data_IF_546032248494
#
_entry.id   IF_546032248494
#
_cell.length_a   1.000
_cell.length_b   1.000
_cell.length_c   1.000
_cell.angle_alpha   90.00
_cell.angle_beta   90.00
_cell.angle_gamma   90.00
#
_symmetry.space_group_name_H-M   'P 1'
#
loop_
_entity.id
_entity.type
_entity.pdbx_description
1 polymer ?
#
# COMPACT_ATOMS: atom_id res chain seq x y z
N UNK A 1 7.69 -3.70 -37.37
CA UNK A 1 8.26 -3.54 -36.44
C UNK A 1 7.61 -2.80 -35.52
N UNK A 2 6.95 -3.10 -34.94
CA UNK A 2 6.00 -1.98 -33.41
C UNK A 2 6.10 -2.75 -32.26
N UNK A 3 7.49 -2.29 -31.55
CA UNK A 3 7.56 -3.11 -30.66
C UNK A 3 6.60 -1.82 -29.26
N UNK A 4 5.86 -2.53 -28.75
CA UNK A 4 5.49 -2.26 -27.49
C UNK A 4 6.17 -1.62 -26.25
N UNK A 5 5.24 -0.11 -26.25
CA UNK A 5 5.70 0.55 -25.21
C UNK A 5 4.02 1.01 -24.52
N UNK A 6 4.31 -0.12 -24.06
CA UNK A 6 2.57 -0.11 -23.16
C UNK A 6 2.91 -0.61 -21.89
N UNK A 7 3.77 -0.75 -21.29
CA UNK A 7 3.78 -2.06 -19.84
C UNK A 7 4.67 -1.08 -18.52
N UNK A 8 4.80 0.51 -19.03
CA UNK A 8 5.72 1.21 -18.07
C UNK A 8 4.98 2.25 -17.33
N UNK A 9 3.58 2.00 -17.15
CA UNK A 9 2.92 2.90 -16.70
C UNK A 9 2.33 2.93 -15.12
N UNK A 10 2.24 2.10 -14.65
CA UNK A 10 1.96 1.62 -13.27
C UNK A 10 2.80 1.25 -12.14
N UNK A 11 4.29 0.88 -12.48
CA UNK A 11 5.45 0.78 -11.45
C UNK A 11 5.90 2.21 -10.98
N UNK A 12 5.32 3.19 -12.11
CA UNK A 12 5.20 3.98 -12.27
C UNK A 12 5.21 5.32 -10.79
N UNK A 13 4.01 5.13 -10.65
CA UNK A 13 3.46 5.43 -9.36
C UNK A 13 4.16 5.29 -7.97
N UNK A 14 4.83 4.07 -7.98
CA UNK A 14 5.56 4.18 -6.44
C UNK A 14 6.99 4.36 -7.02
N UNK A 15 7.03 4.67 -7.98
CA UNK A 15 8.95 4.70 -8.60
C UNK A 15 8.63 6.11 -8.60
N UNK A 16 7.91 7.05 -8.78
CA UNK A 16 7.72 8.26 -9.29
C UNK A 16 8.27 9.00 -7.96
N UNK A 17 7.68 8.90 -6.77
CA UNK A 17 7.92 8.80 -5.49
C UNK A 17 9.69 9.08 -5.54
N UNK A 18 10.18 8.19 -5.86
CA UNK A 18 11.79 7.94 -5.70
C UNK A 18 12.64 8.66 -6.73
N UNK A 19 12.60 8.52 -7.92
CA UNK A 19 13.33 8.86 -9.04
C UNK A 19 13.19 10.22 -9.07
N UNK A 20 13.33 11.37 -8.56
CA UNK A 20 13.29 12.40 -8.92
C UNK A 20 14.52 13.04 -8.07
N UNK A 21 15.27 13.27 -9.28
CA UNK A 21 16.92 14.21 -8.58
C UNK A 21 16.63 15.21 -7.62
N UNK A 22 17.20 14.90 -6.85
CA UNK A 22 17.09 16.16 -5.15
C UNK A 22 16.99 17.42 -5.99
N UNK A 23 16.68 17.90 -6.46
CA UNK A 23 16.39 19.80 -6.54
C UNK A 23 15.69 20.25 -6.06
N UNK A 24 16.52 20.95 -5.02
CA UNK A 24 16.58 21.30 -3.33
C UNK A 24 14.88 22.68 -3.63
N UNK A 25 14.43 22.38 -4.98
CA UNK A 25 13.03 23.15 -4.70
C UNK A 25 12.04 22.40 -4.25
N UNK A 26 11.72 23.23 -2.90
CA UNK A 26 10.89 22.80 -1.66
C UNK A 26 9.33 22.82 -2.34
N UNK A 27 9.12 21.77 -3.30
CA UNK A 27 7.53 21.42 -3.40
C UNK A 27 7.48 20.07 -2.33
N UNK A 28 6.72 20.19 -1.27
CA UNK A 28 6.16 19.34 -0.02
C UNK A 28 5.26 18.63 -1.34
N UNK A 29 5.12 17.25 -0.93
CA UNK A 29 4.74 16.77 -1.57
C UNK A 29 3.33 16.27 -1.31
N UNK A 30 2.39 16.88 -2.01
CA UNK A 30 0.60 17.40 -2.09
C UNK A 30 0.24 16.45 -1.31
N UNK A 31 -0.33 16.51 -0.18
CA UNK A 31 -1.45 16.04 0.90
C UNK A 31 -2.83 15.70 -0.03
N UNK A 32 -3.13 14.39 -0.38
CA UNK A 32 -4.05 13.76 -1.20
C UNK A 32 -5.14 13.73 0.10
N UNK A 33 -6.47 14.75 -0.47
CA UNK A 33 -8.08 13.86 0.18
C UNK A 33 -8.01 12.57 -0.76
N UNK A 34 -8.52 11.48 0.18
CA UNK A 34 -8.60 10.33 -0.31
C UNK A 34 -9.86 9.53 0.02
N UNK A 35 -11.07 10.66 0.57
CA UNK A 35 -12.13 10.43 0.61
C UNK A 35 -12.98 9.69 0.03
N UNK A 36 -13.16 10.36 -1.08
CA UNK A 36 -13.94 10.41 -2.31
C UNK A 36 -13.77 9.01 -3.24
N UNK A 37 -12.29 8.28 -3.22
CA UNK A 37 -11.48 7.38 -3.83
C UNK A 37 -11.86 6.38 -2.78
N UNK A 38 -11.85 6.62 -1.64
CA UNK A 38 -12.20 5.49 -0.36
C UNK A 38 -13.50 4.74 -0.57
N UNK A 39 -14.45 6.05 -0.43
CA UNK A 39 -15.88 5.81 -0.77
C UNK A 39 -16.41 5.02 -2.16
N UNK A 40 -15.72 5.46 -3.80
CA UNK A 40 -15.77 4.80 -4.68
C UNK A 40 -15.20 3.15 -4.52
N UNK A 41 -14.18 3.16 -4.28
CA UNK A 41 -13.30 1.84 -3.93
C UNK A 41 -14.42 1.09 -3.17
N UNK A 42 -14.67 1.24 -2.13
CA UNK A 42 -15.74 0.47 -0.88
C UNK A 42 -16.97 0.05 -1.86
N UNK A 43 -17.75 0.51 -2.59
CA UNK A 43 -18.90 0.98 -3.10
C UNK A 43 -18.22 -0.37 -4.65
N UNK A 44 -17.08 -0.59 -4.97
CA UNK A 44 -16.95 -1.45 -6.12
C UNK A 44 -16.26 -2.66 -6.26
N UNK A 45 -15.21 -2.47 -5.18
CA UNK A 45 -14.52 -3.47 -4.70
C UNK A 45 -15.22 -4.75 -4.41
N UNK A 46 -14.65 -5.81 -4.45
CA UNK A 46 -15.24 -7.32 -4.28
C UNK A 46 -14.91 -7.42 -2.69
N UNK A 47 -14.27 -7.08 -2.11
CA UNK A 47 -13.90 -7.26 -0.83
C UNK A 47 -13.57 -5.94 0.02
N UNK A 48 -13.71 -5.94 1.48
CA UNK A 48 -13.97 -5.13 2.34
C UNK A 48 -12.45 -3.78 2.40
N UNK A 49 -12.69 -2.59 1.62
CA UNK A 49 -11.05 -1.76 1.26
C UNK A 49 -11.09 -0.85 3.26
N UNK A 50 -10.10 -1.27 3.46
CA UNK A 50 -9.43 -0.81 4.40
C UNK A 50 -8.19 0.31 4.37
N UNK A 51 -8.96 1.61 5.22
CA UNK A 51 -7.94 2.72 5.59
C UNK A 51 -8.21 2.68 6.76
N UNK A 52 -6.96 4.17 7.39
CA UNK A 52 -6.84 3.80 8.92
C UNK A 52 -8.62 4.61 8.99
N UNK A 53 -8.43 4.66 9.85
CA UNK A 53 -9.73 5.47 10.68
C UNK A 53 -9.22 7.20 11.01
N UNK A 54 -10.13 8.03 10.74
CA UNK A 54 -9.72 9.35 11.03
C UNK A 54 -8.96 9.64 12.38
N UNK A 55 -8.15 10.16 12.48
CA UNK A 55 -7.36 10.51 13.54
C UNK A 55 -6.65 9.27 14.11
N UNK A 56 -6.69 8.43 13.87
CA UNK A 56 -6.46 6.89 14.53
C UNK A 56 -4.37 7.14 14.18
N UNK A 57 -4.14 7.46 13.11
CA UNK A 57 -2.61 7.82 13.05
C UNK A 57 -2.14 8.96 13.90
N UNK A 58 -0.46 8.93 14.07
CA UNK A 58 -0.07 9.68 14.24
C UNK A 58 0.15 11.01 14.25
N UNK A 59 0.39 12.17 14.69
CA UNK A 59 0.17 13.70 13.96
C UNK A 59 1.38 13.47 13.10
N UNK A 60 1.03 14.02 11.94
CA UNK A 60 1.94 14.58 11.18
C UNK A 60 1.81 13.68 9.99
N UNK A 61 1.31 12.56 9.93
CA UNK A 61 1.36 11.76 9.23
C UNK A 61 0.14 12.62 8.08
N UNK A 62 0.64 12.20 6.52
CA UNK A 62 0.00 12.39 5.43
C UNK A 62 -0.43 11.55 4.39
N UNK A 63 -1.25 11.33 3.64
CA UNK A 63 -1.85 11.40 2.60
C UNK A 63 -0.69 11.29 0.88
N UNK A 64 -0.62 10.81 0.36
CA UNK A 64 0.26 11.45 -0.48
C UNK A 64 -0.12 10.89 -1.95
N UNK A 65 -0.35 9.49 -2.05
CA UNK A 65 -0.68 8.63 -3.10
C UNK A 65 -2.15 7.81 -2.55
N UNK A 66 -3.48 7.94 -3.96
CA UNK A 66 -4.51 7.03 -3.88
C UNK A 66 -5.15 6.29 -4.77
N UNK A 67 -5.16 4.95 -5.19
CA UNK A 67 -5.70 4.55 -6.52
C UNK A 67 -6.96 3.57 -6.08
N UNK A 68 -7.49 3.42 -6.96
CA UNK A 68 -8.46 1.85 -7.40
C UNK A 68 -8.42 1.80 -8.43
N UNK A 69 -8.48 0.47 -8.85
CA UNK A 69 -8.61 -0.35 -10.08
C UNK A 69 -7.97 -1.50 -10.45
N UNK A 70 -8.01 -1.92 -12.02
CA UNK A 70 -7.29 -3.39 -11.87
C UNK A 70 -5.98 -3.54 -11.72
N UNK A 71 -5.39 -4.63 -11.35
CA UNK A 71 -4.19 -5.11 -10.77
C UNK A 71 -3.45 -4.76 -12.23
N UNK A 72 -2.01 -4.00 -12.20
CA UNK A 72 -1.08 -3.32 -13.48
C UNK A 72 -0.09 -4.47 -13.77
N UNK A 73 -0.55 -5.98 -13.08
CA UNK A 73 0.53 -7.14 -13.39
C UNK A 73 -0.03 -8.04 -14.53
N UNK A 74 1.41 -8.26 -15.27
CA UNK A 74 0.48 -9.23 -16.54
C UNK A 74 0.48 -11.07 -16.21
N UNK A 75 0.83 -11.07 -14.50
CA UNK A 75 0.63 -12.24 -13.82
C UNK A 75 -0.78 -12.71 -12.64
N UNK A 76 -1.57 -11.10 -12.26
CA UNK A 76 -1.84 -11.07 -11.48
C UNK A 76 -3.41 -10.40 -12.27
N UNK A 77 -4.56 -11.63 -12.26
CA UNK A 77 -5.81 -10.42 -12.51
C UNK A 77 -6.71 -10.52 -11.33
N UNK A 78 -6.78 -8.85 -11.26
CA UNK A 78 -8.17 -8.85 -9.91
C UNK A 78 -8.41 -7.32 -9.78
N UNK A 79 -8.59 -6.70 -8.74
CA UNK A 79 -8.34 -5.05 -8.60
C UNK A 79 -7.31 -5.21 -7.50
N UNK A 80 -7.10 -3.73 -7.31
CA UNK A 80 -6.27 -3.19 -6.66
C UNK A 80 -6.63 -1.98 -5.60
N UNK A 81 -6.37 -1.66 -4.48
CA UNK A 81 -6.62 -0.83 -3.40
C UNK A 81 -4.98 0.07 -2.83
N UNK A 82 -4.67 0.67 -3.44
CA UNK A 82 -3.13 1.70 -2.79
C UNK A 82 -3.46 3.13 -1.80
N UNK A 83 -3.27 3.02 -1.16
CA UNK A 83 -3.14 4.45 -0.50
C UNK A 83 -2.04 4.43 0.41
N UNK A 84 -1.21 5.52 -0.22
CA UNK A 84 0.60 5.68 0.63
C UNK A 84 0.54 7.11 1.46
N UNK A 85 0.64 7.34 2.51
CA UNK A 85 1.34 8.30 3.35
C UNK A 85 2.78 8.47 3.75
N UNK A 86 3.14 9.67 3.90
CA UNK A 86 4.45 9.66 4.62
C UNK A 86 4.45 10.37 5.83
N UNK A 87 5.07 9.57 6.99
CA UNK A 87 5.27 10.01 7.98
C UNK A 87 5.92 11.43 8.62
N UNK A 88 6.26 12.25 9.26
CA UNK A 88 6.61 13.37 9.47
C UNK A 88 8.52 13.64 9.34
N UNK A 89 8.95 12.16 9.18
CA UNK A 89 10.41 11.72 9.17
C UNK A 89 10.60 11.67 7.88
N UNK A 90 9.35 11.73 7.01
CA UNK A 90 9.29 11.37 5.30
C UNK A 90 9.59 10.15 5.00
N UNK A 91 9.04 9.15 6.08
CA UNK A 91 9.48 7.62 5.85
C UNK A 91 8.00 6.99 5.28
N UNK A 92 8.03 5.77 4.13
CA UNK A 92 6.82 5.47 3.41
C UNK A 92 6.29 4.91 4.17
N UNK A 93 4.71 4.83 3.71
CA UNK A 93 4.07 3.25 4.10
C UNK A 93 2.95 3.29 3.53
N UNK A 94 2.58 2.36 2.68
CA UNK A 94 1.73 1.82 1.98
C UNK A 94 0.41 1.15 2.64
N UNK A 95 -0.56 1.03 2.02
CA UNK A 95 -1.81 0.21 2.44
C UNK A 95 -2.07 -0.37 1.19
N UNK A 96 -2.02 -1.53 0.78
CA UNK A 96 -2.48 -2.42 -0.52
C UNK A 96 -2.71 -3.53 -0.12
N UNK A 97 -4.08 -3.48 -0.94
CA UNK A 97 -4.68 -4.96 -0.77
C UNK A 97 -5.40 -5.14 -2.40
N UNK A 98 -5.70 -6.43 -2.15
CA UNK A 98 -6.11 -7.11 -4.07
C UNK A 98 -6.68 -8.54 -3.53
N UNK A 99 -8.15 -8.35 -4.49
CA UNK A 99 -8.47 -10.24 -4.56
C UNK A 99 -7.63 -11.17 -5.49
N UNK A 100 -6.26 -10.49 -6.13
CA UNK A 100 -5.35 -11.33 -7.16
C UNK A 100 -4.63 -12.32 -6.49
N UNK A 101 -4.07 -12.91 -7.22
CA UNK A 101 -3.18 -13.92 -6.82
C UNK A 101 -2.06 -13.33 -5.80
N UNK A 102 -1.58 -14.01 -4.54
CA UNK A 102 -1.41 -13.19 -3.15
C UNK A 102 -0.07 -13.25 -3.52
N UNK A 103 1.24 -14.39 -4.35
CA UNK A 103 2.54 -14.27 -4.26
C UNK A 103 2.68 -13.34 -4.97
N UNK A 104 2.48 -13.32 -6.45
CA UNK A 104 2.68 -12.30 -7.00
C UNK A 104 2.47 -10.86 -6.94
N UNK A 105 1.44 -10.65 -6.77
CA UNK A 105 0.83 -9.53 -5.93
C UNK A 105 1.62 -8.84 -4.78
N UNK A 106 1.66 -9.60 -3.80
CA UNK A 106 2.57 -9.39 -2.63
C UNK A 106 4.38 -9.01 -3.09
N UNK A 107 4.66 -9.62 -3.78
CA UNK A 107 6.37 -9.49 -4.48
C UNK A 107 6.15 -8.42 -5.25
N UNK A 108 5.18 -7.66 -6.19
CA UNK A 108 5.28 -6.76 -6.76
C UNK A 108 5.36 -5.23 -5.91
N UNK A 109 4.34 -5.00 -4.80
CA UNK A 109 3.76 -4.12 -3.70
C UNK A 109 4.77 -3.89 -2.73
N UNK A 110 5.49 -5.25 -2.51
CA UNK A 110 6.97 -5.12 -1.48
C UNK A 110 8.32 -5.36 -2.07
N UNK A 111 8.00 -4.71 -3.32
CA UNK A 111 9.38 -4.63 -4.32
C UNK A 111 10.42 -5.92 -3.88
N UNK A 112 9.70 -6.96 -3.75
CA UNK A 112 10.48 -8.09 -3.73
C UNK A 112 11.01 -8.90 -2.15
N UNK A 113 10.16 -8.07 -1.53
CA UNK A 113 10.39 -8.60 0.01
C UNK A 113 10.38 -10.20 0.27
N UNK A 114 11.12 -10.57 1.06
CA UNK A 114 10.79 -11.65 1.50
C UNK A 114 10.06 -12.37 2.54
N UNK A 115 8.69 -13.42 2.36
CA UNK A 115 8.54 -13.94 3.70
C UNK A 115 9.48 -14.51 4.81
N UNK A 116 9.09 -13.89 6.07
CA UNK A 116 9.59 -14.55 7.35
C UNK A 116 8.82 -15.49 8.14
N UNK A 117 9.58 -16.30 9.32
CA UNK A 117 8.58 -16.95 9.81
C UNK A 117 7.99 -16.01 11.55
N UNK A 118 8.33 -14.43 10.65
CA UNK A 118 8.36 -14.05 12.25
C UNK A 118 6.62 -13.29 11.85
N UNK A 119 5.65 -13.92 13.29
CA UNK A 119 3.97 -13.32 12.93
C UNK A 119 3.70 -12.24 14.19
N UNK A 120 2.98 -11.37 13.81
CA UNK A 120 2.22 -10.64 15.36
C UNK A 120 0.75 -10.54 15.04
N UNK A 121 -0.12 -10.77 15.91
CA UNK A 121 -1.38 -10.09 16.06
C UNK A 121 -1.60 -8.84 16.35
N UNK A 122 -2.28 -8.20 15.16
CA UNK A 122 -3.21 -7.32 15.17
C UNK A 122 -4.57 -6.91 15.45
N UNK A 123 -5.12 -6.20 16.49
CA UNK A 123 -6.79 -6.17 16.13
C UNK A 123 -7.74 -7.21 16.00
N UNK A 124 -6.75 -8.70 16.60
CA UNK A 124 -7.34 -10.16 16.11
C UNK A 124 -6.97 -10.53 14.72
N UNK A 125 -6.44 -10.11 13.94
CA UNK A 125 -5.90 -10.50 12.43
C UNK A 125 -4.22 -11.16 12.80
N UNK A 126 -4.04 -12.03 12.10
CA UNK A 126 -2.58 -12.79 11.91
C UNK A 126 -1.63 -11.65 10.86
N UNK A 127 -0.45 -10.99 11.00
CA UNK A 127 0.23 -10.36 10.50
C UNK A 127 1.54 -11.02 10.22
N UNK A 128 1.73 -11.64 9.06
CA UNK A 128 3.03 -12.33 8.60
C UNK A 128 4.35 -11.02 8.04
N UNK A 129 5.16 -10.87 8.84
CA UNK A 129 7.11 -9.85 8.79
C UNK A 129 7.32 -10.25 7.25
N UNK A 130 7.40 -9.64 6.34
CA UNK A 130 7.91 -9.67 5.28
C UNK A 130 9.38 -8.76 5.29
N UNK A 131 10.43 -9.05 4.66
CA UNK A 131 11.38 -8.30 5.09
C UNK A 131 12.33 -8.22 3.73
N UNK A 132 12.48 -6.49 3.08
CA UNK A 132 13.77 -6.41 2.22
C UNK A 132 14.28 -5.36 2.37
N UNK A 133 15.26 -5.25 0.88
CA UNK A 133 16.39 -4.11 0.86
C UNK A 133 15.84 -3.27 0.66
N UNK A 134 14.65 -3.02 0.12
CA UNK A 134 14.04 -1.20 0.26
C UNK A 134 12.81 -0.98 0.80
N UNK A 135 11.59 -2.18 0.98
CA UNK A 135 10.11 -2.22 1.80
C UNK A 135 10.28 -3.30 2.71
N UNK A 136 10.18 -3.35 4.06
CA UNK A 136 9.69 -4.14 4.75
C UNK A 136 7.65 -4.12 4.82
N UNK A 137 7.53 -5.31 5.21
CA UNK A 137 5.99 -5.20 5.27
C UNK A 137 5.47 -6.14 6.34
N UNK A 138 4.04 -5.71 6.18
CA UNK A 138 3.13 -6.78 7.38
C UNK A 138 2.05 -7.38 6.25
N UNK A 139 2.05 -8.72 6.02
CA UNK A 139 0.76 -9.30 5.62
C UNK A 139 0.16 -10.35 5.97
N UNK A 140 -1.51 -9.68 5.77
CA UNK A 140 -2.83 -10.47 6.11
C UNK A 140 -3.46 -10.77 5.12
N UNK A 141 -3.53 -12.62 4.89
CA UNK A 141 -4.35 -12.79 3.87
C UNK A 141 -5.29 -13.86 4.37
N UNK A 142 -6.36 -12.93 4.06
CA UNK A 142 -7.86 -14.00 4.21
C UNK A 142 -8.55 -14.35 3.01
N UNK A 143 -9.53 -14.77 2.97
CA UNK A 143 -10.10 -15.52 1.64
C UNK A 143 -10.77 -14.34 1.04
N UNK A 144 -10.45 -14.12 -0.61
CA UNK A 144 -10.87 -13.34 -1.27
C UNK A 144 -9.92 -11.89 -0.68
N UNK A 145 -9.59 -11.61 -0.23
CA UNK A 145 -8.00 -10.50 0.08
C UNK A 145 -6.68 -10.45 0.88
N UNK A 146 -5.93 -10.14 0.13
CA UNK A 146 -4.58 -9.95 0.75
C UNK A 146 -4.41 -8.30 1.10
N UNK A 147 -4.55 -8.00 2.43
CA UNK A 147 -3.64 -6.74 2.54
C UNK A 147 -2.33 -6.56 2.93
N UNK A 148 -1.67 -5.59 2.37
CA UNK A 148 -0.46 -5.30 2.73
C UNK A 148 -0.32 -4.24 3.06
N UNK A 149 0.85 -4.07 4.26
CA UNK A 149 0.98 -2.41 4.72
C UNK A 149 2.29 -2.71 4.40
N UNK A 150 3.11 -1.94 4.05
CA UNK A 150 4.83 -1.66 3.23
C UNK A 150 5.20 -0.64 3.43
N UNK A 151 6.53 -0.72 3.35
CA UNK A 151 7.27 1.18 2.69
C UNK A 151 8.89 1.09 3.27
N UNK A 152 9.07 2.09 3.61
CA UNK A 152 10.23 2.37 4.01
C UNK A 152 10.63 2.59 5.61
N UNK A 153 9.26 2.05 6.11
CA UNK A 153 8.81 2.67 7.69
C UNK A 153 9.66 1.84 8.62
N UNK A 154 9.82 1.67 9.62
CA UNK A 154 9.95 1.05 10.76
C UNK A 154 8.85 -0.15 10.80
N UNK A 155 9.33 -1.41 11.27
CA UNK A 155 7.65 -2.14 11.48
C UNK A 155 6.90 -1.86 12.56
N UNK A 156 7.72 -0.67 13.71
CA UNK A 156 6.84 -0.48 14.44
C UNK A 156 5.71 0.93 13.83
N UNK A 157 6.26 1.37 12.85
CA UNK A 157 5.43 2.35 12.00
C UNK A 157 4.48 1.75 11.24
N UNK A 158 4.66 0.88 10.52
CA UNK A 158 3.86 -0.45 9.87
C UNK A 158 2.68 -0.81 10.81
N UNK A 159 3.14 -1.23 11.57
CA UNK A 159 2.06 -1.88 13.01
C UNK A 159 1.09 -0.70 13.56
N UNK A 160 1.47 0.55 13.73
CA UNK A 160 1.09 1.56 13.79
C UNK A 160 -0.26 1.93 12.50
N UNK A 161 -0.13 1.85 11.52
CA UNK A 161 -0.92 1.49 10.50
C UNK A 161 -1.61 0.31 10.38
N UNK A 162 -1.29 -0.83 10.40
CA UNK A 162 -1.64 -1.81 10.43
C UNK A 162 -3.03 -2.03 11.66
N UNK A 163 -2.93 -1.30 12.91
CA UNK A 163 -3.98 -1.38 13.72
C UNK A 163 -4.83 -0.39 13.53
N UNK A 164 -4.73 0.97 12.78
CA UNK A 164 -5.17 2.30 12.24
C UNK A 164 -6.06 1.61 11.86
N UNK A 165 -6.23 0.34 10.75
CA UNK A 165 -7.15 -0.02 9.32
C UNK A 165 -8.69 -0.33 9.92
N UNK A 166 -9.60 0.32 9.08
CA UNK A 166 -10.86 -0.29 9.22
C UNK A 166 -11.01 -0.26 7.99
N UNK A 167 -12.25 -0.98 7.79
CA UNK A 167 -13.10 -1.65 6.28
C UNK A 167 -14.48 -0.81 6.59
N UNK A 168 -15.08 0.13 7.42
CA UNK A 168 -15.72 0.90 7.06
C UNK A 168 -17.10 -0.02 7.20
N UNK A 169 -17.51 -1.17 7.75
CA UNK A 169 -18.64 -1.49 8.22
C UNK A 169 -19.28 -0.92 9.86
N UNK A 170 -20.00 0.05 9.79
CA UNK A 170 -20.23 0.82 10.53
C UNK A 170 -21.59 0.57 10.03
#
# INVERSE_FOLDING_TARGET
MVLSVAAIGAVAAGIYVFAIPHDDSKNPLKTVDYRVELITARRAAPYPVAAPKPGSLPKGWRATSVTYGPVQSSQAEGTAWHLGFLTPKEDYVAVEQSDAKAGPYIADVTQQAKKTDKKQRIDGKEWVRYEGDKYDALVSAEPGVTTVVTGTASFGQLTEMAAALNTGKG
#
